data_IF_566735531790
#
_entry.id   IF_566735531790
#
_cell.length_a   1.000
_cell.length_b   1.000
_cell.length_c   1.000
_cell.angle_alpha   90.00
_cell.angle_beta   90.00
_cell.angle_gamma   90.00
#
_symmetry.space_group_name_H-M   'P 1'
#
loop_
_entity.id
_entity.type
_entity.pdbx_description
1 polymer ?
#
# COMPACT_ATOMS: atom_id res chain seq x y z
N UNK A 1 -5.75 -22.37 -3.93
CA UNK A 1 -6.63 -23.01 -5.07
C UNK A 1 -8.22 -22.35 -5.61
N UNK A 2 -8.48 -22.44 -6.89
CA UNK A 2 -9.22 -22.02 -7.66
C UNK A 2 -9.66 -23.30 -8.13
N UNK A 3 -10.76 -23.32 -7.98
CA UNK A 3 -12.15 -24.58 -8.68
C UNK A 3 -12.62 -24.06 -9.52
N UNK A 4 -12.27 -24.47 -11.18
CA UNK A 4 -12.74 -24.28 -12.29
C UNK A 4 -13.73 -25.53 -13.41
N UNK A 5 -14.86 -25.24 -13.71
CA UNK A 5 -15.11 -26.17 -14.72
C UNK A 5 -16.10 -25.38 -15.46
N UNK A 6 -16.05 -25.80 -16.49
CA UNK A 6 -16.44 -25.48 -18.01
C UNK A 6 -16.25 -23.55 -17.83
N UNK A 7 -14.98 -23.34 -17.63
CA UNK A 7 -14.44 -21.91 -17.54
C UNK A 7 -15.23 -21.41 -16.70
N UNK A 8 -15.88 -21.40 -15.65
CA UNK A 8 -16.58 -21.35 -14.67
C UNK A 8 -15.63 -21.59 -13.40
N UNK A 9 -15.53 -20.26 -12.45
CA UNK A 9 -14.94 -19.93 -10.86
C UNK A 9 -15.83 -20.93 -10.18
N UNK A 10 -15.88 -21.65 -9.33
CA UNK A 10 -17.32 -22.46 -8.31
C UNK A 10 -16.62 -22.11 -7.27
N UNK A 11 -15.28 -22.09 -7.05
CA UNK A 11 -14.37 -21.60 -5.58
C UNK A 11 -12.79 -21.24 -5.58
N UNK A 12 -12.96 -20.12 -4.84
CA UNK A 12 -11.39 -19.47 -4.53
C UNK A 12 -11.07 -20.36 -3.12
N UNK A 13 -10.23 -20.46 -2.92
CA UNK A 13 -9.88 -21.36 -1.43
C UNK A 13 -8.18 -20.73 -1.52
N UNK A 14 -8.03 -20.42 0.40
CA UNK A 14 -6.84 -20.03 0.05
C UNK A 14 -5.90 -21.88 0.37
N UNK A 15 -4.54 -21.60 -0.21
CA UNK A 15 -3.17 -22.42 0.28
C UNK A 15 -2.99 -22.42 1.61
N UNK A 16 -2.67 -24.00 1.89
CA UNK A 16 -2.22 -24.03 3.04
C UNK A 16 -0.78 -23.54 3.22
N UNK A 17 0.10 -23.74 2.46
CA UNK A 17 1.29 -23.10 1.85
C UNK A 17 1.38 -21.85 2.16
N UNK A 18 0.79 -21.24 1.45
CA UNK A 18 0.62 -19.63 1.24
C UNK A 18 0.50 -18.76 2.73
N UNK A 19 1.71 -17.69 2.79
CA UNK A 19 1.66 -17.37 3.54
C UNK A 19 2.11 -15.86 2.94
N UNK A 20 1.54 -14.37 4.23
CA UNK A 20 2.73 -13.67 3.98
C UNK A 20 3.78 -13.47 4.76
N UNK A 21 4.90 -13.51 4.22
CA UNK A 21 6.34 -13.22 4.59
C UNK A 21 6.62 -11.76 5.11
N UNK A 22 5.81 -10.83 4.64
CA UNK A 22 6.14 -9.37 5.01
C UNK A 22 4.76 -8.52 4.45
N UNK A 23 4.58 -7.33 5.44
CA UNK A 23 3.58 -6.34 5.05
C UNK A 23 4.37 -5.15 5.13
N UNK A 24 4.37 -4.48 4.39
CA UNK A 24 5.22 -2.69 4.72
C UNK A 24 4.86 -1.88 3.61
N UNK A 25 5.01 -0.63 3.84
CA UNK A 25 5.02 0.28 2.56
C UNK A 25 6.01 0.74 1.58
N UNK A 26 5.44 1.06 0.06
CA UNK A 26 6.58 0.85 -0.75
C UNK A 26 7.67 1.57 -0.83
N UNK A 27 7.32 2.80 -0.13
CA UNK A 27 8.66 3.65 0.70
C UNK A 27 9.72 3.23 1.43
N UNK A 28 9.37 2.01 1.60
CA UNK A 28 10.53 1.30 2.67
C UNK A 28 11.03 0.10 1.98
N UNK A 29 10.97 -0.15 0.53
CA UNK A 29 11.77 -0.74 -0.47
C UNK A 29 13.24 -0.43 -0.72
N UNK A 30 14.02 -1.23 -0.95
CA UNK A 30 15.66 -1.01 -0.64
C UNK A 30 15.85 -2.06 -1.81
N UNK A 31 16.95 -1.98 -2.28
CA UNK A 31 18.05 -2.84 -2.84
C UNK A 31 19.08 -3.28 -2.73
N UNK A 32 19.37 -4.92 -2.36
CA UNK A 32 20.39 -5.64 -1.75
C UNK A 32 21.31 -5.54 -2.94
N UNK A 33 22.45 -4.82 -2.49
CA UNK A 33 23.63 -4.75 -3.32
C UNK A 33 24.41 -5.80 -3.71
N UNK A 34 24.31 -6.11 -4.94
CA UNK A 34 25.19 -7.10 -5.46
C UNK A 34 24.22 -8.86 -5.78
N UNK A 35 23.23 -8.13 -5.11
CA UNK A 35 22.17 -9.25 -5.33
C UNK A 35 20.86 -8.97 -6.05
N UNK A 36 20.60 -9.19 -6.91
CA UNK A 36 19.41 -9.00 -7.83
C UNK A 36 17.93 -9.96 -7.44
N UNK A 37 18.40 -10.97 -6.96
CA UNK A 37 17.63 -12.09 -6.47
C UNK A 37 16.89 -11.53 -4.84
N UNK A 38 17.33 -10.32 -4.14
CA UNK A 38 17.06 -9.98 -2.62
C UNK A 38 16.45 -8.86 -2.97
N UNK A 39 15.51 -8.23 -2.71
CA UNK A 39 14.44 -7.35 -1.77
C UNK A 39 15.01 -6.93 -0.31
N UNK A 40 14.72 -5.59 0.15
CA UNK A 40 14.59 -4.70 1.83
C UNK A 40 13.28 -4.56 1.18
N UNK A 41 12.82 -5.33 2.56
CA UNK A 41 11.12 -4.59 3.24
C UNK A 41 11.41 -4.19 4.73
N UNK A 42 11.60 -2.62 4.82
CA UNK A 42 11.48 -2.33 6.25
C UNK A 42 13.12 -2.42 6.71
N UNK A 43 13.86 -2.58 5.86
CA UNK A 43 15.78 -3.25 6.13
C UNK A 43 15.58 -4.53 6.16
N UNK A 44 14.31 -5.60 6.28
CA UNK A 44 14.69 -7.16 5.61
C UNK A 44 14.71 -7.56 4.85
N UNK A 45 15.77 -8.50 4.42
CA UNK A 45 15.76 -8.95 3.35
C UNK A 45 14.87 -10.20 2.91
N UNK A 46 14.53 -9.90 1.77
CA UNK A 46 13.90 -10.98 1.15
C UNK A 46 14.36 -11.58 -0.25
N UNK A 47 14.21 -13.14 -0.40
CA UNK A 47 14.58 -13.68 -1.60
C UNK A 47 13.46 -13.87 -2.55
N UNK A 48 13.71 -14.09 -3.61
CA UNK A 48 12.93 -14.54 -4.76
C UNK A 48 13.81 -15.26 -5.95
N UNK A 49 12.57 -16.54 -6.25
CA UNK A 49 13.36 -17.26 -7.17
C UNK A 49 14.50 -17.05 -8.25
N UNK A 50 13.48 -15.61 -9.17
CA UNK A 50 13.91 -14.84 -10.26
C UNK A 50 14.98 -13.13 -9.58
N UNK A 51 15.07 -12.45 -10.90
CA UNK A 51 15.71 -11.17 -10.35
C UNK A 51 14.43 -10.26 -9.91
N UNK A 52 14.30 -10.15 -8.63
CA UNK A 52 13.49 -8.96 -7.83
C UNK A 52 12.41 -8.30 -8.44
N UNK A 53 13.33 -7.38 -9.25
CA UNK A 53 13.19 -5.86 -10.35
C UNK A 53 12.09 -6.60 -10.92
N UNK A 54 11.92 -7.41 -11.97
CA UNK A 54 11.55 -8.24 -12.87
C UNK A 54 10.39 -8.88 -12.61
N UNK A 55 10.06 -9.11 -11.49
CA UNK A 55 8.99 -9.94 -10.79
C UNK A 55 7.69 -8.71 -10.93
N UNK A 56 6.36 -9.46 -11.73
CA UNK A 56 4.84 -8.71 -11.75
C UNK A 56 4.28 -8.40 -10.22
N UNK A 57 3.73 -7.58 -10.12
CA UNK A 57 2.79 -7.13 -9.18
C UNK A 57 1.27 -7.37 -9.45
N UNK A 58 0.50 -7.33 -8.16
CA UNK A 58 -0.84 -7.19 -8.28
C UNK A 58 -1.13 -5.54 -7.97
N UNK A 59 -1.04 -4.47 -8.41
CA UNK A 59 -1.34 -3.54 -8.31
C UNK A 59 -3.45 -3.13 -8.01
N UNK A 60 -3.40 -2.70 -6.87
CA UNK A 60 -4.54 -2.13 -6.82
C UNK A 60 -6.18 -3.05 -7.10
N UNK A 61 -5.72 -4.53 -7.06
CA UNK A 61 -6.25 -5.74 -6.89
C UNK A 61 -6.87 -6.08 -7.91
N UNK A 62 -5.80 -5.20 -9.29
CA UNK A 62 -6.09 -5.63 -10.98
C UNK A 62 -5.31 -6.71 -11.14
N UNK A 63 -6.05 -8.10 -11.77
CA UNK A 63 -5.09 -9.10 -11.35
C UNK A 63 -4.54 -8.70 -12.96
N UNK A 64 -4.99 -8.39 -13.83
CA UNK A 64 -4.21 -8.19 -15.29
C UNK A 64 -3.11 -6.81 -15.44
N UNK A 65 -2.79 -6.39 -14.02
CA UNK A 65 -1.59 -5.11 -14.46
C UNK A 65 -0.48 -6.03 -14.75
N UNK A 66 0.30 -4.91 -15.59
CA UNK A 66 1.55 -4.96 -15.69
C UNK A 66 2.98 -4.62 -15.19
N UNK A 67 2.41 -4.07 -14.37
CA UNK A 67 3.47 -3.39 -13.39
C UNK A 67 4.75 -4.29 -12.96
N UNK A 68 5.62 -4.05 -12.93
CA UNK A 68 6.44 -4.52 -11.99
C UNK A 68 7.38 -4.06 -11.09
N UNK A 69 7.71 -5.35 -9.90
CA UNK A 69 8.52 -4.13 -8.60
C UNK A 69 9.84 -2.75 -9.59
N UNK A 70 10.04 -2.96 -10.31
CA UNK A 70 10.98 -1.84 -11.10
C UNK A 70 10.53 -0.88 -10.73
N UNK A 71 9.11 -1.19 -11.50
CA UNK A 71 8.03 -0.01 -11.54
C UNK A 71 7.71 0.83 -10.62
N UNK A 72 7.69 -0.32 -9.82
CA UNK A 72 7.09 0.28 -8.20
C UNK A 72 8.52 1.30 -7.38
N UNK A 73 9.07 0.43 -7.63
CA UNK A 73 10.53 0.86 -7.09
C UNK A 73 10.98 2.34 -7.43
N UNK A 74 10.87 2.40 -8.61
CA UNK A 74 11.24 3.76 -9.60
C UNK A 74 10.64 4.94 -8.44
N UNK A 75 9.30 4.42 -8.70
CA UNK A 75 8.14 5.30 -7.95
C UNK A 75 7.88 5.89 -6.63
N UNK A 76 8.71 4.67 -5.55
CA UNK A 76 8.55 4.37 -4.19
C UNK A 76 8.62 5.50 -3.57
N UNK A 77 8.79 6.84 -3.60
CA UNK A 77 9.03 8.15 -3.32
C UNK A 77 7.73 8.66 -3.26
N UNK A 78 6.94 8.98 -4.98
CA UNK A 78 6.07 9.22 -5.05
C UNK A 78 4.69 8.73 -3.91
N UNK A 79 4.53 7.29 -4.08
CA UNK A 79 3.96 6.30 -3.45
C UNK A 79 4.23 5.59 -2.16
N UNK A 80 5.10 6.52 -1.55
CA UNK A 80 5.41 6.05 -0.29
C UNK A 80 4.54 5.42 0.84
N UNK A 81 3.52 5.96 0.65
CA UNK A 81 2.27 5.24 1.78
C UNK A 81 1.79 4.08 0.84
N UNK A 82 1.54 3.44 -0.15
CA UNK A 82 1.07 2.38 -0.68
C UNK A 82 1.58 1.02 0.10
N UNK A 83 0.90 -0.08 0.29
CA UNK A 83 1.05 -0.88 0.99
C UNK A 83 1.21 -1.64 -0.11
N UNK A 84 2.82 -2.28 0.52
CA UNK A 84 2.83 -3.74 -0.54
C UNK A 84 3.41 -5.35 0.35
N UNK A 85 2.42 -6.10 0.38
CA UNK A 85 2.71 -7.70 0.63
C UNK A 85 3.53 -8.39 -0.15
N UNK A 86 4.41 -9.03 0.73
CA UNK A 86 5.23 -10.24 -0.14
C UNK A 86 4.92 -11.49 0.62
N UNK A 87 4.48 -12.31 -0.55
CA UNK A 87 3.99 -13.29 -0.55
C UNK A 87 4.64 -14.88 -0.72
N UNK A 88 4.61 -15.63 0.06
CA UNK A 88 5.30 -16.95 0.12
C UNK A 88 3.93 -17.89 -0.76
N UNK A 89 3.87 -18.59 -1.91
CA UNK A 89 2.54 -19.00 -2.36
C UNK A 89 3.04 -20.51 -1.69
N UNK A 90 4.24 -21.61 -2.09
CA UNK A 90 4.62 -22.54 -1.82
C UNK A 90 5.33 -22.93 -0.51
N UNK A 91 5.45 -22.00 0.48
CA UNK A 91 6.13 -22.86 1.70
C UNK A 91 7.25 -22.72 1.72
N UNK A 92 8.26 -22.12 0.40
CA UNK A 92 9.75 -22.27 0.49
C UNK A 92 10.39 -21.20 1.07
N UNK A 93 9.48 -20.24 1.64
CA UNK A 93 10.13 -18.91 2.12
C UNK A 93 10.88 -18.25 1.43
N UNK A 94 11.05 -18.08 0.02
CA UNK A 94 10.95 -17.07 -1.23
C UNK A 94 9.24 -16.52 -1.44
N UNK A 95 9.74 -14.83 -1.77
CA UNK A 95 8.58 -14.36 -2.69
C UNK A 95 8.24 -14.93 -3.86
N UNK A 96 7.07 -14.96 -3.96
CA UNK A 96 6.46 -15.88 -5.49
C UNK A 96 5.54 -14.41 -5.28
N UNK A 97 5.04 -13.77 -5.23
CA UNK A 97 3.92 -13.10 -5.56
C UNK A 97 3.69 -11.56 -4.02
N UNK A 98 3.86 -10.84 -5.26
CA UNK A 98 3.26 -8.87 -4.30
C UNK A 98 2.17 -8.30 -4.71
N UNK A 99 1.84 -8.20 -3.64
CA UNK A 99 0.47 -7.04 -4.21
C UNK A 99 0.63 -5.30 -3.54
N UNK A 100 0.46 -4.71 -4.29
CA UNK A 100 0.46 -3.89 -4.19
C UNK A 100 -0.67 -2.77 -3.56
N UNK A 101 -1.21 -1.79 -3.04
CA UNK A 101 -2.65 -1.44 -2.49
C UNK A 101 -2.21 -0.45 -2.45
N UNK A 102 -2.74 0.81 -3.13
CA UNK A 102 -2.88 2.71 -3.23
C UNK A 102 -3.38 2.68 -2.15
N UNK A 103 -2.80 3.52 -1.53
CA UNK A 103 -3.08 4.54 -0.24
C UNK A 103 -2.89 6.26 -0.55
N UNK A 104 -4.15 6.92 0.20
CA UNK A 104 -3.85 8.23 -0.07
C UNK A 104 -4.49 8.91 1.44
N UNK A 105 -3.24 9.99 1.68
CA UNK A 105 -3.73 10.66 3.00
C UNK A 105 -4.18 11.55 2.59
N UNK A 106 -5.76 12.38 2.93
CA UNK A 106 -6.22 13.39 2.51
C UNK A 106 -7.20 14.10 3.50
N UNK A 107 -7.14 15.24 3.63
CA UNK A 107 -8.45 16.28 4.66
C UNK A 107 -9.53 15.77 3.76
N UNK A 108 -10.48 15.68 4.98
CA UNK A 108 -12.50 15.67 5.06
C UNK A 108 -12.55 16.63 4.58
N UNK A 109 -12.96 17.36 3.51
CA UNK A 109 -12.83 18.98 3.36
C UNK A 109 -14.62 19.41 3.09
N UNK A 110 -15.40 18.20 3.06
CA UNK A 110 -16.95 18.05 3.66
C UNK A 110 -17.43 16.58 3.94
N UNK A 111 -18.24 17.26 4.86
CA UNK A 111 -19.08 16.14 5.37
C UNK A 111 -20.85 16.14 5.14
N UNK A 112 -21.23 15.87 4.08
CA UNK A 112 -22.91 15.78 3.67
C UNK A 112 -23.78 14.44 4.20
N UNK A 113 -25.05 14.33 4.14
CA UNK A 113 -25.85 13.47 4.88
C UNK A 113 -25.60 11.80 3.37
N UNK A 114 -25.14 12.12 2.46
CA UNK A 114 -24.69 10.94 1.98
C UNK A 114 -23.30 10.36 1.37
N UNK A 115 -22.64 11.49 1.49
CA UNK A 115 -20.90 11.53 1.15
C UNK A 115 -20.04 12.52 1.84
N UNK A 116 -18.96 11.72 1.86
CA UNK A 116 -18.12 13.13 2.48
C UNK A 116 -16.81 12.94 0.94
N UNK A 117 -16.52 14.68 1.33
CA UNK A 117 -15.20 14.75 0.27
C UNK A 117 -14.08 14.58 1.19
N UNK A 118 -12.95 13.55 0.50
CA UNK A 118 -11.69 13.81 1.46
C UNK A 118 -10.81 13.90 0.32
N UNK A 119 -10.10 15.10 0.06
CA UNK A 119 -8.95 15.39 -1.16
C UNK A 119 -9.86 16.19 -2.23
N UNK A 120 -9.62 15.72 -3.54
CA UNK A 120 -10.50 15.87 -4.56
C UNK A 120 -11.33 15.07 -5.13
N UNK A 121 -11.81 13.53 -4.28
CA UNK A 121 -13.01 12.69 -4.24
C UNK A 121 -13.99 12.98 -3.47
N UNK A 122 -15.26 12.92 -3.80
CA UNK A 122 -16.14 12.08 -3.62
C UNK A 122 -16.03 10.88 -2.92
N UNK A 123 -17.16 10.35 -1.42
CA UNK A 123 -17.14 8.54 -1.18
C UNK A 123 -18.27 8.90 -0.75
N UNK A 124 -19.20 8.28 -1.25
CA UNK A 124 -20.31 7.69 -0.59
C UNK A 124 -20.55 6.83 0.52
N UNK A 125 -21.29 6.93 1.78
CA UNK A 125 -21.66 6.30 2.72
C UNK A 125 -22.25 4.79 2.58
N UNK A 126 -23.09 4.84 1.31
CA UNK A 126 -23.61 3.92 0.43
C UNK A 126 -22.91 2.80 -0.30
N UNK A 127 -21.90 3.00 -1.21
CA UNK A 127 -20.77 2.30 -2.01
C UNK A 127 -19.39 2.29 -0.61
N UNK A 128 -19.19 3.16 -0.18
CA UNK A 128 -17.73 3.08 1.07
C UNK A 128 -17.54 2.78 2.33
N UNK A 129 -16.64 2.20 2.50
CA UNK A 129 -16.65 1.78 3.65
C UNK A 129 -16.33 2.90 4.40
N UNK A 130 -16.41 4.18 5.45
CA UNK A 130 -16.17 5.30 5.88
C UNK A 130 -16.51 5.39 7.03
N UNK A 131 -15.54 5.55 8.14
CA UNK A 131 -15.30 5.19 10.37
C UNK A 131 -16.67 6.29 10.46
N UNK A 132 -17.06 5.44 11.28
CA UNK A 132 -18.15 6.28 12.20
C UNK A 132 -17.85 7.56 13.00
N UNK A 133 -18.19 8.66 13.07
CA UNK A 133 -18.20 10.10 13.31
C UNK A 133 -17.13 11.04 12.60
N UNK A 134 -16.99 10.52 11.05
CA UNK A 134 -16.01 11.17 10.32
C UNK A 134 -16.52 13.03 10.36
N UNK A 135 -15.51 13.65 10.76
CA UNK A 135 -15.98 15.32 10.67
C UNK A 135 -14.68 16.00 9.72
N UNK A 136 -15.52 17.01 8.92
CA UNK A 136 -14.66 18.20 8.34
C UNK A 136 -13.67 18.04 9.05
N UNK A 137 -12.23 18.24 8.10
CA UNK A 137 -11.01 18.96 8.38
C UNK A 137 -10.53 17.78 9.19
N UNK A 138 -10.77 16.72 9.60
CA UNK A 138 -10.50 14.92 10.24
C UNK A 138 -9.24 14.67 8.40
N UNK A 139 -8.21 14.40 9.01
CA UNK A 139 -7.24 13.50 7.94
C UNK A 139 -7.80 11.87 8.24
N UNK A 140 -7.84 11.65 7.06
CA UNK A 140 -8.23 10.09 6.31
C UNK A 140 -7.09 9.72 5.86
N UNK A 141 -7.08 8.28 5.96
CA UNK A 141 -6.33 7.17 5.49
C UNK A 141 -7.40 6.43 4.08
N UNK A 142 -7.20 6.79 3.07
CA UNK A 142 -8.01 6.01 2.24
C UNK A 142 -6.97 5.46 1.41
N UNK A 143 -7.80 3.59 1.05
CA UNK A 143 -7.34 2.90 0.62
C UNK A 143 -8.26 2.13 -0.34
N UNK A 144 -7.75 2.50 -1.89
CA UNK A 144 -8.41 2.91 -3.08
C UNK A 144 -9.41 1.33 -3.27
N UNK A 145 -10.59 1.41 -3.70
CA UNK A 145 -11.46 0.33 -3.83
C UNK A 145 -11.22 -0.38 -5.07
N UNK A 146 -12.42 -0.73 -5.77
CA UNK A 146 -12.45 -1.30 -7.10
C UNK A 146 -11.62 -0.42 -7.95
N UNK A 147 -10.67 -1.82 -8.62
CA UNK A 147 -10.31 -1.08 -9.70
C UNK A 147 -10.47 -0.41 -11.00
N UNK A 148 -11.50 -0.87 -11.14
CA UNK A 148 -12.66 -0.55 -12.44
C UNK A 148 -13.94 0.40 -12.37
N UNK A 149 -14.20 0.41 -10.71
CA UNK A 149 -15.29 1.53 -10.18
C UNK A 149 -15.03 2.29 -9.52
N UNK A 150 -13.65 2.54 -8.87
CA UNK A 150 -13.74 3.40 -7.61
C UNK A 150 -14.46 3.09 -6.32
N UNK A 151 -15.31 2.36 -6.57
CA UNK A 151 -16.51 2.03 -5.29
C UNK A 151 -15.72 1.15 -4.29
N UNK A 152 -15.97 1.01 -2.85
CA UNK A 152 -15.47 -0.08 -2.12
C UNK A 152 -14.39 0.90 -1.64
N UNK A 153 -14.36 1.31 -1.68
CA UNK A 153 -12.86 2.55 -0.64
C UNK A 153 -13.16 2.36 0.82
N UNK A 154 -12.12 2.13 1.43
CA UNK A 154 -12.06 1.91 2.91
C UNK A 154 -10.95 2.89 3.30
N UNK A 155 -12.18 4.06 4.14
CA UNK A 155 -11.82 5.00 4.40
C UNK A 155 -11.78 5.23 6.15
N UNK A 156 -10.56 5.05 6.69
CA UNK A 156 -10.28 5.18 7.90
C UNK A 156 -9.65 6.75 8.63
N UNK A 157 -9.94 6.93 9.97
CA UNK A 157 -9.04 7.96 10.18
C UNK A 157 -7.72 8.29 10.62
N UNK A 158 -6.81 9.28 9.82
CA UNK A 158 -5.72 9.13 9.68
C UNK A 158 -4.79 9.00 11.53
N UNK A 159 -3.96 8.07 11.92
CA UNK A 159 -3.14 8.61 13.04
C UNK A 159 -2.48 10.08 12.98
N UNK A 160 -2.31 10.89 13.64
CA UNK A 160 -1.76 12.48 13.93
C UNK A 160 -0.76 12.17 15.23
N UNK A 161 0.32 12.68 14.58
CA UNK A 161 1.41 13.18 15.47
C UNK A 161 1.44 14.76 15.72
N UNK A 162 1.21 15.20 16.92
CA UNK A 162 1.40 17.07 17.27
C UNK A 162 2.72 16.92 18.14
N UNK A 163 3.85 17.86 17.78
CA UNK A 163 4.73 18.10 18.46
C UNK A 163 5.83 19.35 17.99
N UNK A 164 6.51 19.43 18.68
CA UNK A 164 8.12 20.68 18.11
C UNK A 164 8.67 20.16 17.34
N UNK A 165 8.87 20.72 15.95
CA UNK A 165 9.70 19.93 15.33
C UNK A 165 11.18 20.01 14.95
N UNK A 166 12.34 19.17 16.07
CA UNK A 166 13.35 19.20 16.39
C UNK A 166 14.47 19.14 15.85
N UNK A 167 14.01 18.50 14.16
CA UNK A 167 15.14 18.74 13.73
C UNK A 167 14.45 18.39 12.04
N UNK A 168 15.69 17.98 10.91
CA UNK A 168 15.17 17.76 9.61
C UNK A 168 16.44 17.29 9.12
N UNK A 169 16.25 16.10 8.55
CA UNK A 169 17.26 15.08 7.72
C UNK A 169 16.95 15.25 6.14
N UNK A 170 17.91 15.66 5.40
CA UNK A 170 17.63 15.73 3.78
C UNK A 170 17.92 14.29 3.58
N UNK A 171 17.30 13.53 2.64
CA UNK A 171 17.73 12.38 2.14
C UNK A 171 16.57 11.66 0.94
N UNK A 172 16.34 10.43 0.96
CA UNK A 172 15.30 9.65 0.12
C UNK A 172 14.88 8.59 1.07
N UNK A 173 13.27 9.08 1.32
CA UNK A 173 12.92 9.88 1.68
C UNK A 173 13.75 11.06 2.60
N UNK A 174 12.95 12.30 2.78
CA UNK A 174 13.41 13.06 3.72
C UNK A 174 12.76 12.75 5.44
N UNK A 175 13.12 13.12 6.53
CA UNK A 175 13.12 13.11 7.76
C UNK A 175 13.01 14.32 8.57
N UNK A 176 11.37 14.18 9.61
CA UNK A 176 11.26 14.95 10.53
C UNK A 176 11.52 14.32 11.69
N UNK A 177 11.84 15.44 12.69
CA UNK A 177 11.99 14.65 14.23
C UNK A 177 10.60 15.49 15.05
N UNK A 178 10.34 14.88 15.60
CA UNK A 178 8.57 15.33 16.18
C UNK A 178 9.09 14.77 17.75
N UNK A 179 9.08 15.40 18.38
CA UNK A 179 9.58 14.87 19.78
C UNK A 179 10.86 14.31 19.77
N UNK A 180 11.39 12.94 20.17
CA UNK A 180 12.19 12.24 20.43
C UNK A 180 12.35 11.16 19.35
N UNK A 181 11.29 10.78 18.18
CA UNK A 181 11.10 9.93 17.27
C UNK A 181 11.18 10.98 15.62
N UNK A 182 11.97 9.94 14.38
CA UNK A 182 11.81 10.52 13.77
C UNK A 182 10.86 9.73 12.41
N UNK A 183 10.06 10.82 11.79
CA UNK A 183 8.92 10.27 11.06
C UNK A 183 9.88 10.79 9.32
N UNK A 184 9.82 9.30 8.55
CA UNK A 184 9.75 9.90 6.56
C UNK A 184 8.70 10.40 6.77
N UNK A 185 9.24 11.14 5.31
CA UNK A 185 8.17 12.28 4.87
C UNK A 185 8.01 11.49 3.23
N UNK A 186 6.60 11.61 3.30
CA UNK A 186 6.48 11.00 1.30
C UNK A 186 6.41 12.67 0.84
N UNK A 187 6.42 12.53 -0.46
CA UNK A 187 7.23 13.70 -1.12
C UNK A 187 5.89 13.89 -1.74
N UNK A 188 4.84 13.92 -1.65
CA UNK A 188 3.22 14.36 -2.03
C UNK A 188 2.99 14.69 -0.72
N UNK A 189 3.14 15.04 0.67
CA UNK A 189 2.89 15.78 1.71
C UNK A 189 2.78 17.62 1.17
N UNK A 190 1.38 17.53 1.30
CA UNK A 190 1.21 18.85 0.96
C UNK A 190 1.20 20.27 2.49
#
# INVERSE_FOLDING_TARGET
LVKISDNTVYGVYANEDSKVLATGAVGQLDTVSNDTKKMKLNGVEYKFEKTALSENVVYNNDPDTKKTLQTIYNNRNANASDEIKFIDNNGDGKVDSMIVTPMTVAEVTYVGSTSITAGNKSYKFEDDDIYEGVAKNDWAVIVAGDYTTTDNAVITKAGTIEGEVTGVRTGSPDEVKIGDDWYKMATNTQ
#
